data_IF_748942932775
#
_entry.id   IF_748942932775
#
_cell.length_a   1.000
_cell.length_b   1.000
_cell.length_c   1.000
_cell.angle_alpha   90.00
_cell.angle_beta   90.00
_cell.angle_gamma   90.00
#
_symmetry.space_group_name_H-M   'P 1'
#
loop_
_entity.id
_entity.type
_entity.pdbx_description
1 polymer ?
#
# COMPACT_ATOMS: atom_id res chain seq x y z
N UNK A 1 19.11 6.02 5.21
CA UNK A 1 20.46 5.73 3.52
C UNK A 1 19.51 5.51 2.75
N UNK A 2 20.11 6.52 1.46
CA UNK A 2 19.36 6.34 0.37
C UNK A 2 20.15 5.85 -0.48
N UNK A 3 19.80 5.27 -0.92
CA UNK A 3 21.08 4.79 -2.25
C UNK A 3 20.28 4.32 -3.66
N UNK A 4 20.61 5.51 -4.92
CA UNK A 4 20.41 5.63 -6.16
C UNK A 4 21.48 6.01 -6.88
N UNK A 5 21.07 5.83 -8.46
CA UNK A 5 22.64 6.53 -9.28
C UNK A 5 21.88 7.31 -9.90
N UNK A 6 22.40 8.75 -9.97
CA UNK A 6 21.46 9.56 -10.54
C UNK A 6 20.32 9.44 -12.64
N UNK A 7 21.01 8.19 -13.08
CA UNK A 7 20.22 7.81 -14.25
C UNK A 7 18.90 6.89 -13.29
N UNK A 8 19.13 6.45 -12.24
CA UNK A 8 17.80 5.51 -11.70
C UNK A 8 17.06 6.82 -11.28
N UNK A 9 17.46 7.99 -10.67
CA UNK A 9 16.25 9.14 -9.81
C UNK A 9 15.55 9.74 -11.95
N UNK A 10 16.16 9.85 -12.30
CA UNK A 10 15.95 10.92 -14.09
C UNK A 10 14.75 9.65 -14.66
N UNK A 11 14.91 8.33 -14.62
CA UNK A 11 14.19 7.21 -15.19
C UNK A 11 12.98 7.15 -14.01
N UNK A 12 12.95 7.45 -12.56
CA UNK A 12 11.89 7.50 -12.04
C UNK A 12 10.89 8.78 -11.76
N UNK A 13 11.65 9.74 -12.50
CA UNK A 13 10.62 10.84 -12.79
C UNK A 13 10.06 11.06 -14.05
N UNK A 14 10.34 10.29 -15.24
CA UNK A 14 9.41 9.35 -16.19
C UNK A 14 8.23 8.82 -15.73
N UNK A 15 8.10 8.44 -14.31
CA UNK A 15 7.09 7.24 -14.26
C UNK A 15 6.01 8.17 -13.61
N UNK A 16 4.99 7.51 -14.11
CA UNK A 16 3.35 7.96 -13.84
C UNK A 16 3.18 7.37 -12.29
N UNK A 17 3.55 6.25 -12.48
CA UNK A 17 3.25 5.20 -11.55
C UNK A 17 4.33 5.04 -10.71
N UNK A 18 4.51 4.96 -9.13
CA UNK A 18 5.41 4.37 -8.66
C UNK A 18 5.05 2.90 -7.29
N UNK A 19 5.68 2.72 -6.58
CA UNK A 19 5.49 1.47 -6.11
C UNK A 19 6.37 1.94 -4.71
N UNK A 20 5.64 1.59 -3.34
CA UNK A 20 6.95 1.54 -2.24
C UNK A 20 6.30 -0.02 -1.40
N UNK A 21 7.58 -0.74 -0.87
CA UNK A 21 7.31 -1.68 -0.59
C UNK A 21 8.75 -1.79 0.71
N UNK A 22 8.36 -2.03 1.74
CA UNK A 22 8.96 -2.32 2.76
C UNK A 22 9.43 -4.07 2.99
N UNK A 23 10.81 -4.31 2.79
CA UNK A 23 11.35 -5.63 3.56
C UNK A 23 12.04 -5.72 4.69
N UNK A 24 11.70 -6.83 5.24
CA UNK A 24 11.91 -6.78 6.56
C UNK A 24 12.99 -8.34 6.60
N UNK A 25 13.62 -8.98 5.62
CA UNK A 25 14.48 -10.18 6.01
C UNK A 25 15.63 -10.03 5.22
N UNK A 26 16.13 -9.21 4.48
CA UNK A 26 17.13 -8.54 4.02
C UNK A 26 17.91 -7.42 4.70
N UNK A 27 17.52 -6.61 5.82
CA UNK A 27 17.60 -5.42 6.62
C UNK A 27 19.15 -5.85 7.31
N UNK A 28 20.13 -5.00 7.28
CA UNK A 28 21.13 -5.05 8.26
C UNK A 28 20.49 -4.84 10.12
N UNK A 29 20.68 -5.81 10.38
CA UNK A 29 20.15 -5.51 12.40
C UNK A 29 19.78 -4.39 12.79
N UNK A 30 20.82 -3.32 12.61
CA UNK A 30 20.51 -1.96 13.10
C UNK A 30 19.36 -1.23 12.19
N UNK A 31 18.39 -1.20 11.03
CA UNK A 31 17.44 -0.88 10.11
C UNK A 31 16.33 -1.37 10.58
N UNK A 32 15.28 -1.21 10.85
CA UNK A 32 13.80 -1.38 10.80
C UNK A 32 12.93 -1.86 9.88
N UNK A 33 14.04 -1.73 8.18
CA UNK A 33 13.75 -2.40 6.84
C UNK A 33 14.49 -1.71 6.08
N UNK A 34 14.47 -2.19 5.07
CA UNK A 34 14.79 -2.10 3.73
C UNK A 34 13.86 -1.45 2.58
N UNK A 35 13.21 -0.11 2.51
CA UNK A 35 12.69 0.68 2.20
C UNK A 35 12.99 0.64 0.42
N UNK A 36 11.98 0.23 -0.34
CA UNK A 36 12.58 0.10 -1.97
C UNK A 36 11.01 0.89 -2.22
N UNK A 37 11.40 2.17 -3.32
CA UNK A 37 10.82 2.59 -4.23
C UNK A 37 10.92 2.56 -5.57
N UNK A 38 9.57 1.66 -6.62
CA UNK A 38 10.10 1.39 -7.62
C UNK A 38 9.19 2.38 -8.82
N UNK A 39 9.44 2.27 -10.00
CA UNK A 39 8.28 3.12 -10.93
C UNK A 39 7.99 2.09 -12.12
N UNK A 40 6.88 2.28 -12.45
CA UNK A 40 6.03 1.77 -13.94
C UNK A 40 7.17 2.20 -14.97
N UNK A 41 8.10 1.63 -15.51
CA UNK A 41 9.33 2.29 -16.43
C UNK A 41 8.43 1.16 -18.23
N UNK A 42 8.33 1.77 -18.99
CA UNK A 42 8.12 1.05 -20.02
C UNK A 42 7.48 -0.28 -20.33
N UNK A 43 5.86 0.05 -19.01
CA UNK A 43 5.31 -1.28 -18.78
C UNK A 43 5.74 -1.96 -17.90
N UNK A 44 7.14 -2.12 -17.13
CA UNK A 44 8.18 -2.99 -16.48
C UNK A 44 7.77 -2.47 -15.04
N UNK A 45 7.78 -3.24 -13.82
CA UNK A 45 8.12 -2.36 -12.16
C UNK A 45 9.52 -2.44 -12.28
N UNK A 46 9.90 -1.73 -11.51
CA UNK A 46 11.53 -1.62 -11.87
C UNK A 46 12.05 -0.51 -10.54
N UNK A 47 12.82 -1.75 -9.68
CA UNK A 47 13.60 -0.88 -8.51
C UNK A 47 14.55 0.43 -8.77
N UNK A 48 14.26 1.61 -8.47
CA UNK A 48 15.15 2.59 -8.52
C UNK A 48 15.88 3.21 -7.58
N UNK A 49 15.32 3.20 -6.40
CA UNK A 49 15.71 3.73 -4.89
C UNK A 49 15.76 2.79 -4.01
N UNK A 50 16.93 2.45 -3.06
CA UNK A 50 16.77 1.90 -1.99
C UNK A 50 17.04 2.47 -0.68
N UNK A 51 16.30 2.48 0.76
CA UNK A 51 16.52 3.39 1.42
C UNK A 51 16.16 2.35 2.34
N UNK A 52 17.63 2.43 3.23
CA UNK A 52 18.08 2.00 4.39
C UNK A 52 17.17 2.86 6.10
N UNK A 53 16.22 2.27 6.87
CA UNK A 53 15.33 3.34 7.08
C UNK A 53 15.47 2.67 9.09
N UNK A 54 15.91 3.43 10.21
CA UNK A 54 16.33 2.47 11.25
C UNK A 54 14.97 2.42 12.32
N UNK A 55 13.57 3.53 11.79
CA UNK A 55 12.32 3.30 12.40
C UNK A 55 11.51 3.48 11.20
N UNK A 56 9.95 3.08 11.47
CA UNK A 56 9.00 2.76 10.43
C UNK A 56 7.85 4.05 11.37
N UNK A 57 8.64 5.53 10.53
CA UNK A 57 7.70 6.21 11.16
C UNK A 57 7.52 7.57 10.05
N UNK A 58 6.34 8.48 10.36
CA UNK A 58 6.09 9.79 9.29
C UNK A 58 7.12 10.57 8.82
N UNK A 59 7.49 11.01 9.71
CA UNK A 59 8.61 11.86 9.43
C UNK A 59 9.86 11.43 9.27
N UNK A 60 10.20 10.21 8.80
CA UNK A 60 11.07 9.46 8.19
C UNK A 60 10.94 9.30 6.68
N UNK A 61 9.62 8.98 6.58
CA UNK A 61 9.29 8.85 5.06
C UNK A 61 9.42 10.07 4.34
N UNK A 62 8.38 11.20 4.96
CA UNK A 62 8.80 12.54 4.27
C UNK A 62 10.14 12.57 4.45
N UNK A 63 11.21 12.28 5.26
CA UNK A 63 12.60 13.02 4.97
C UNK A 63 12.79 12.10 3.82
N UNK A 64 12.41 10.76 3.45
CA UNK A 64 12.88 10.11 2.28
C UNK A 64 12.47 11.07 1.24
N UNK A 65 10.97 11.13 0.83
CA UNK A 65 10.48 11.47 -0.49
C UNK A 65 11.09 12.85 -0.80
N UNK A 66 11.11 13.62 0.75
CA UNK A 66 11.60 15.11 0.01
C UNK A 66 13.46 14.99 -0.23
N UNK A 67 13.82 13.78 0.25
CA UNK A 67 15.72 13.64 -0.58
C UNK A 67 15.10 13.16 -1.89
N UNK A 68 14.04 12.72 -1.62
CA UNK A 68 14.53 12.46 -4.05
C UNK A 68 13.56 13.28 -4.29
N UNK A 69 13.05 14.18 -3.68
CA UNK A 69 12.49 15.46 -4.52
C UNK A 69 13.64 16.10 -4.81
N UNK A 70 14.54 16.50 -3.79
CA UNK A 70 15.84 17.99 -4.00
C UNK A 70 17.10 17.16 -4.61
N UNK A 71 17.01 16.07 -5.14
CA UNK A 71 17.63 14.95 -6.04
C UNK A 71 17.09 15.03 -7.16
N UNK A 72 15.90 14.58 -7.22
CA UNK A 72 14.99 14.90 -8.56
C UNK A 72 15.40 16.65 -9.13
N UNK A 73 14.90 17.55 -8.62
CA UNK A 73 15.39 18.87 -8.76
C UNK A 73 16.96 19.14 -9.57
N UNK A 74 17.83 18.71 -8.38
CA UNK A 74 19.29 18.65 -8.92
C UNK A 74 20.02 18.37 -10.42
N UNK A 75 18.89 17.01 -10.56
CA UNK A 75 19.29 16.36 -12.04
C UNK A 75 18.55 16.97 -12.98
N UNK A 76 17.45 18.39 -13.12
CA UNK A 76 16.96 18.57 -13.98
C UNK A 76 15.20 17.93 -13.90
N UNK A 77 15.28 16.88 -13.64
CA UNK A 77 13.87 16.37 -13.12
C UNK A 77 12.88 16.57 -12.49
N UNK A 78 11.88 16.20 -12.44
CA UNK A 78 10.75 16.88 -10.93
C UNK A 78 10.44 15.42 -10.88
N UNK A 79 10.06 15.22 -9.36
CA UNK A 79 9.49 13.69 -8.53
C UNK A 79 7.87 14.04 -8.34
N UNK A 80 7.08 13.90 -9.48
CA UNK A 80 6.11 14.36 -9.42
C UNK A 80 5.13 12.66 -9.88
N UNK A 81 4.96 12.06 -8.82
CA UNK A 81 4.04 10.88 -9.46
C UNK A 81 2.69 11.12 -9.38
N UNK A 82 1.98 10.39 -10.76
CA UNK A 82 0.13 10.71 -10.59
C UNK A 82 -0.08 9.22 -9.96
N UNK A 83 0.27 8.15 -9.90
CA UNK A 83 -0.28 7.30 -8.63
C UNK A 83 0.60 6.44 -8.14
N UNK A 84 0.30 6.74 -7.00
CA UNK A 84 1.40 6.07 -5.61
C UNK A 84 0.63 4.63 -5.27
N UNK A 85 1.48 3.56 -5.50
CA UNK A 85 1.00 2.08 -4.36
C UNK A 85 2.06 1.86 -3.08
N UNK A 86 1.10 1.60 -2.42
CA UNK A 86 2.13 1.18 -1.07
C UNK A 86 1.39 0.39 -0.27
N UNK A 87 2.01 0.11 0.76
CA UNK A 87 1.34 -1.16 1.87
C UNK A 87 0.49 -0.17 2.71
N UNK A 88 -0.48 -0.66 2.93
CA UNK A 88 -1.51 -0.10 3.84
C UNK A 88 -0.91 0.70 5.58
N UNK A 89 0.66 0.80 5.48
CA UNK A 89 1.06 1.62 6.35
C UNK A 89 0.79 3.18 6.63
N UNK A 90 -0.02 3.53 7.57
CA UNK A 90 -0.47 5.14 7.79
C UNK A 90 0.81 5.83 7.72
N UNK A 91 2.03 5.70 8.23
CA UNK A 91 3.18 6.76 8.22
C UNK A 91 3.62 6.93 7.30
N UNK A 92 3.45 6.01 5.96
CA UNK A 92 3.95 6.07 4.79
C UNK A 92 2.59 6.76 3.88
N UNK A 93 1.30 6.28 4.05
CA UNK A 93 0.40 7.09 3.57
C UNK A 93 0.44 9.05 3.92
N UNK A 94 0.17 8.89 5.28
CA UNK A 94 0.11 10.57 5.72
C UNK A 94 1.26 11.02 5.33
N UNK A 95 2.93 10.38 5.20
CA UNK A 95 4.11 11.16 4.98
C UNK A 95 4.29 11.84 3.27
N UNK A 96 3.71 10.48 2.73
CA UNK A 96 3.58 10.93 0.82
C UNK A 96 2.06 12.00 0.60
N UNK A 97 1.64 12.12 1.69
CA UNK A 97 0.11 13.15 1.72
C UNK A 97 0.56 14.65 2.05
N UNK A 98 1.59 14.76 2.90
CA UNK A 98 1.98 15.68 3.45
C UNK A 98 2.93 16.31 2.57
N UNK A 99 3.77 15.66 2.10
CA UNK A 99 5.04 15.83 1.27
C UNK A 99 4.22 16.42 -0.34
N UNK A 100 3.11 15.89 -0.66
CA UNK A 100 2.61 16.27 -2.07
C UNK A 100 1.78 17.23 -1.63
N UNK A 101 0.64 17.68 -0.68
CA UNK A 101 0.29 18.95 0.11
C UNK A 101 1.18 19.87 0.22
N UNK A 102 2.25 20.04 0.82
CA UNK A 102 3.09 20.89 1.07
C UNK A 102 3.15 21.82 -0.34
N UNK A 103 3.64 21.04 -1.36
CA UNK A 103 3.73 21.68 -2.93
C UNK A 103 2.10 22.41 -3.13
N UNK A 104 1.36 21.83 -3.27
CA UNK A 104 -0.18 22.77 -3.39
C UNK A 104 -0.17 24.07 -2.63
N UNK A 105 0.52 23.88 -1.16
CA UNK A 105 0.25 25.77 -0.75
C UNK A 105 1.63 26.72 -1.34
N UNK A 106 1.68 26.05 -2.25
CA UNK A 106 2.72 27.28 -3.20
C UNK A 106 2.03 27.56 -4.24
N UNK A 107 0.90 27.56 -4.28
CA UNK A 107 0.29 27.43 -5.99
C UNK A 107 -1.01 27.46 -5.49
N UNK A 108 -1.43 28.89 -4.54
CA UNK A 108 -2.60 29.30 -4.49
C UNK A 108 -3.28 30.62 -5.33
N UNK A 109 -3.19 30.01 -6.98
CA UNK A 109 -4.49 30.67 -7.01
C UNK A 109 -5.74 29.40 -7.33
N UNK A 110 -6.62 29.91 -6.22
CA UNK A 110 -7.81 28.96 -6.12
C UNK A 110 -8.63 28.92 -7.17
N UNK A 111 -8.42 29.37 -8.37
CA UNK A 111 -8.92 29.27 -9.74
C UNK A 111 -8.07 28.25 -10.62
N UNK A 112 -8.15 27.72 -10.83
CA UNK A 112 -7.13 26.67 -11.59
C UNK A 112 -6.10 26.17 -11.67
N UNK A 113 -4.91 25.51 -10.73
CA UNK A 113 -4.23 25.19 -10.46
C UNK A 113 -3.54 23.96 -9.43
N UNK A 114 -2.97 22.82 -10.41
CA UNK A 114 -1.63 22.13 -10.78
C UNK A 114 -0.64 22.19 -8.88
N UNK A 115 -1.23 21.00 -8.56
CA UNK A 115 -0.49 19.65 -8.93
C UNK A 115 -2.15 18.45 -8.74
N UNK A 116 -2.40 18.13 -10.26
CA UNK A 116 -3.66 17.65 -9.71
C UNK A 116 -3.36 16.10 -9.95
N UNK A 117 -3.90 15.58 -8.43
CA UNK A 117 -4.48 14.42 -8.52
C UNK A 117 -3.34 13.39 -8.40
N UNK A 118 -2.21 13.17 -7.20
CA UNK A 118 -1.42 12.24 -6.71
C UNK A 118 -2.53 11.39 -5.96
N UNK A 119 -3.02 10.21 -6.77
CA UNK A 119 -3.69 9.06 -6.46
C UNK A 119 -3.30 8.16 -5.66
N UNK A 120 -3.35 7.75 -4.48
CA UNK A 120 -2.61 7.04 -3.10
C UNK A 120 -3.66 6.06 -2.98
N UNK A 121 -3.30 4.50 -3.74
CA UNK A 121 -3.66 2.90 -3.30
C UNK A 121 -3.27 2.58 -2.97
N UNK A 122 -3.56 1.83 -1.94
CA UNK A 122 -3.42 0.82 -1.06
C UNK A 122 -3.30 -0.58 -1.73
N UNK A 123 -2.16 -1.72 -1.68
CA UNK A 123 -2.41 -2.48 -2.28
C UNK A 123 -2.96 -3.64 -1.73
N UNK A 124 -3.59 -4.32 -3.26
CA UNK A 124 -4.55 -5.40 -2.46
C UNK A 124 -4.03 -6.91 -2.22
N UNK A 125 -2.64 -7.03 -2.53
CA UNK A 125 -2.25 -7.99 -2.06
C UNK A 125 -1.21 -8.07 -0.46
N UNK A 126 -0.80 -6.85 0.51
CA UNK A 126 -0.89 -6.21 1.76
C UNK A 126 -1.86 -6.58 1.98
N UNK A 127 -3.51 -5.76 1.84
CA UNK A 127 -4.95 -5.76 2.56
C UNK A 127 -4.75 -7.38 2.97
N UNK A 128 -5.20 -8.22 1.62
CA UNK A 128 -5.27 -9.62 1.61
C UNK A 128 -4.41 -10.33 2.79
N UNK A 129 -3.43 -9.95 2.76
CA UNK A 129 -2.27 -10.93 3.67
C UNK A 129 -2.10 -9.83 5.04
N UNK A 130 -3.17 -9.35 5.31
CA UNK A 130 -3.04 -8.63 6.69
C UNK A 130 -4.06 -9.25 7.16
N UNK A 131 -5.37 -9.53 6.34
CA UNK A 131 -6.34 -10.10 7.20
C UNK A 131 -6.24 -11.04 7.12
N UNK A 132 -5.55 -12.32 6.29
CA UNK A 132 -5.23 -13.36 6.51
C UNK A 132 -4.14 -13.50 8.01
N UNK A 133 -3.17 -12.39 7.77
CA UNK A 133 -2.36 -12.73 9.31
C UNK A 133 -3.49 -12.91 10.46
N UNK A 134 -4.62 -12.04 10.65
CA UNK A 134 -4.89 -11.87 11.79
C UNK A 134 -6.04 -13.42 11.99
N UNK A 135 -6.56 -13.84 10.48
CA UNK A 135 -7.10 -14.95 10.70
C UNK A 135 -6.11 -15.91 11.81
N UNK A 136 -5.48 -16.07 10.80
CA UNK A 136 -4.12 -17.13 12.08
C UNK A 136 -3.74 -16.87 13.44
N UNK A 137 -3.48 -15.37 13.64
CA UNK A 137 -3.08 -14.52 14.77
C UNK A 137 -4.27 -15.06 15.96
N UNK A 138 -5.50 -15.20 15.40
CA UNK A 138 -6.89 -15.52 16.43
C UNK A 138 -7.17 -16.57 16.52
N UNK A 139 -6.21 -17.46 15.57
CA UNK A 139 -6.81 -19.00 15.75
C UNK A 139 -8.08 -19.76 14.63
N UNK A 140 -8.66 -18.68 13.40
CA UNK A 140 -9.22 -19.02 12.44
C UNK A 140 -9.10 -19.95 11.60
N UNK A 141 -7.49 -20.55 11.15
CA UNK A 141 -6.50 -21.37 10.11
C UNK A 141 -7.27 -22.19 10.09
N UNK A 142 -7.54 -22.91 11.33
CA UNK A 142 -8.32 -24.34 10.83
C UNK A 142 -9.30 -24.20 10.60
N UNK A 143 -10.46 -23.39 10.83
CA UNK A 143 -11.71 -23.02 10.25
C UNK A 143 -11.91 -22.68 8.98
N UNK A 144 -10.87 -21.26 8.80
CA UNK A 144 -10.84 -21.00 7.22
C UNK A 144 -10.10 -22.42 6.51
N UNK A 145 -9.54 -23.28 6.73
CA UNK A 145 -9.45 -24.49 5.38
C UNK A 145 -10.13 -25.25 5.56
N UNK A 146 -10.91 -25.68 6.85
CA UNK A 146 -11.55 -26.98 6.92
C UNK A 146 -13.04 -26.71 6.96
N UNK A 147 -13.84 -25.18 6.83
CA UNK A 147 -15.13 -24.95 6.91
C UNK A 147 -15.50 -24.12 5.53
N UNK A 148 -15.96 -24.51 4.70
CA UNK A 148 -16.67 -23.88 3.38
C UNK A 148 -17.04 -22.52 3.73
N UNK A 149 -18.08 -22.28 4.49
CA UNK A 149 -19.11 -21.34 4.86
C UNK A 149 -17.95 -20.28 5.64
N UNK A 150 -16.95 -20.73 6.32
CA UNK A 150 -16.42 -19.75 6.87
C UNK A 150 -15.19 -18.97 6.28
N UNK A 151 -14.85 -20.22 5.07
CA UNK A 151 -13.50 -19.72 4.11
C UNK A 151 -14.14 -18.94 3.45
N UNK A 152 -14.88 -18.93 2.73
CA UNK A 152 -16.31 -17.60 1.33
C UNK A 152 -16.34 -16.78 2.22
N UNK A 153 -17.03 -16.73 3.70
CA UNK A 153 -17.39 -15.56 4.22
C UNK A 153 -16.02 -14.41 4.48
N UNK A 154 -14.72 -15.29 5.23
CA UNK A 154 -13.43 -14.56 5.01
C UNK A 154 -12.52 -13.94 4.01
N UNK A 155 -12.77 -15.17 2.95
CA UNK A 155 -12.54 -14.31 1.63
C UNK A 155 -13.62 -12.96 0.97
N UNK A 156 -14.52 -13.12 0.93
CA UNK A 156 -15.54 -11.98 1.09
C UNK A 156 -15.09 -10.52 1.66
N UNK A 157 -14.39 -10.47 2.86
CA UNK A 157 -13.57 -9.62 3.34
C UNK A 157 -12.60 -8.92 2.10
N UNK A 158 -11.56 -10.26 1.99
CA UNK A 158 -10.72 -10.36 1.17
C UNK A 158 -10.70 -9.81 -0.20
N UNK A 159 -11.82 -9.70 -0.74
CA UNK A 159 -12.30 -9.19 -1.95
C UNK A 159 -13.15 -7.81 -1.98
N UNK A 160 -13.63 -7.19 -0.29
CA UNK A 160 -13.83 -6.01 -0.35
C UNK A 160 -13.43 -4.83 -1.18
N UNK A 161 -12.28 -4.85 -1.52
CA UNK A 161 -11.38 -3.98 -1.94
C UNK A 161 -11.65 -3.33 -3.30
N UNK A 162 -12.28 -4.72 -4.08
CA UNK A 162 -12.93 -5.07 -5.72
C UNK A 162 -13.75 -4.74 -5.75
N UNK A 163 -14.81 -4.60 -4.56
CA UNK A 163 -16.34 -3.87 -4.94
C UNK A 163 -16.52 -2.52 -5.34
N UNK A 164 -17.22 -2.42 -5.88
CA UNK A 164 -17.86 -0.61 -6.76
C UNK A 164 -17.72 0.46 -5.25
N UNK A 165 -17.55 1.25 -5.57
CA UNK A 165 -17.10 2.27 -4.61
C UNK A 165 -19.14 2.61 -3.81
N UNK A 166 -19.58 2.76 -4.64
CA UNK A 166 -20.88 3.08 -4.31
C UNK A 166 -21.31 1.85 -3.63
N UNK A 167 -21.16 0.31 -3.64
CA UNK A 167 -21.75 -0.73 -3.19
C UNK A 167 -20.73 -1.07 -1.67
N UNK A 168 -19.81 -0.92 -1.28
CA UNK A 168 -18.90 -0.71 -0.73
C UNK A 168 -19.54 -0.83 0.90
N UNK A 169 -20.27 0.25 1.67
CA UNK A 169 -20.62 0.57 2.79
C UNK A 169 -21.85 -0.86 2.78
N UNK A 170 -22.85 -0.91 2.29
CA UNK A 170 -23.63 -2.24 1.74
C UNK A 170 -22.81 -3.41 2.14
N UNK A 171 -22.45 -3.59 1.09
CA UNK A 171 -21.45 -5.06 1.53
C UNK A 171 -20.75 -5.01 2.81
N UNK A 172 -19.89 -3.83 3.30
CA UNK A 172 -19.39 -4.08 4.71
C UNK A 172 -20.12 -4.63 5.50
N UNK A 173 -21.42 -3.87 5.46
CA UNK A 173 -22.01 -4.15 6.70
C UNK A 173 -23.33 -5.32 5.94
N UNK A 174 -23.33 -5.96 5.66
CA UNK A 174 -24.17 -7.66 4.52
C UNK A 174 -22.97 -8.57 5.68
N UNK A 175 -21.56 -8.47 5.32
CA UNK A 175 -20.71 -9.25 5.74
C UNK A 175 -20.25 -9.07 7.64
N UNK A 176 -20.32 -8.30 7.84
CA UNK A 176 -20.73 -8.10 9.57
C UNK A 176 -22.23 -8.44 10.72
N UNK A 177 -22.85 -8.47 10.03
CA UNK A 177 -24.02 -8.91 10.42
C UNK A 177 -24.90 -10.16 9.71
N UNK A 178 -23.74 -10.80 8.86
CA UNK A 178 -23.54 -12.07 8.62
C UNK A 178 -22.83 -13.54 8.50
N UNK A 179 -22.35 -13.16 10.45
CA UNK A 179 -21.47 -14.12 10.21
C UNK A 179 -21.99 -15.88 9.79
N UNK A 180 -21.10 -16.61 9.86
CA UNK A 180 -21.63 -18.27 9.56
C UNK A 180 -21.77 -18.82 10.39
N UNK A 181 -21.57 -18.43 11.66
CA UNK A 181 -21.96 -19.08 12.79
C UNK A 181 -21.76 -18.19 14.09
N UNK A 182 -22.51 -17.96 15.38
CA UNK A 182 -22.40 -17.48 16.62
C UNK A 182 -21.09 -17.95 16.90
N UNK A 183 -19.86 -17.33 16.88
CA UNK A 183 -18.75 -17.90 17.03
C UNK A 183 -17.72 -16.83 18.04
N UNK A 184 -17.36 -16.85 18.92
CA UNK A 184 -16.23 -15.35 19.61
C UNK A 184 -15.41 -15.36 18.68
N UNK A 185 -14.61 -16.04 17.93
CA UNK A 185 -13.12 -15.89 16.71
C UNK A 185 -14.18 -14.89 16.21
N UNK A 186 -15.12 -15.83 15.03
CA UNK A 186 -15.60 -14.69 14.26
C UNK A 186 -15.53 -12.89 14.76
N UNK A 187 -16.33 -12.92 16.03
CA UNK A 187 -16.95 -11.92 16.49
C UNK A 187 -15.10 -10.77 16.71
N UNK A 188 -14.57 -11.21 17.34
CA UNK A 188 -13.02 -10.89 17.43
C UNK A 188 -12.40 -10.18 15.65
N UNK A 189 -12.72 -11.35 15.25
CA UNK A 189 -12.35 -11.10 13.64
C UNK A 189 -13.11 -9.67 12.96
N UNK A 190 -14.71 -9.83 13.39
CA UNK A 190 -15.51 -8.40 12.80
C UNK A 190 -15.18 -6.85 13.52
N UNK A 191 -14.34 -7.09 14.95
CA UNK A 191 -14.24 -5.92 15.97
C UNK A 191 -12.96 -5.59 14.86
N UNK A 192 -11.85 -6.36 15.04
CA UNK A 192 -10.52 -6.29 14.06
C UNK A 192 -10.81 -5.48 12.93
N UNK A 193 -11.62 -5.93 11.86
CA UNK A 193 -11.55 -4.86 10.84
C UNK A 193 -12.39 -4.28 10.84
N UNK A 194 -13.33 -3.46 11.67
CA UNK A 194 -14.46 -2.41 12.03
C UNK A 194 -12.87 -1.41 12.72
N UNK A 195 -12.35 -1.71 13.37
CA UNK A 195 -11.43 -0.87 14.44
C UNK A 195 -10.32 -0.47 13.42
N UNK A 196 -9.71 -1.90 12.65
CA UNK A 196 -8.50 -1.41 11.19
C UNK A 196 -8.51 -0.49 9.97
N UNK A 197 -9.94 -1.22 9.80
CA UNK A 197 -9.91 -1.04 7.81
C UNK A 197 -11.28 -0.24 7.92
N UNK A 198 -12.26 -0.16 8.99
CA UNK A 198 -13.16 1.32 8.92
C UNK A 198 -12.97 2.47 9.60
N UNK A 199 -12.49 2.23 11.12
CA UNK A 199 -12.25 3.52 11.49
C UNK A 199 -10.57 3.83 11.39
N UNK A 200 -9.70 3.27 11.44
CA UNK A 200 -8.01 3.58 11.16
C UNK A 200 -7.58 4.23 10.13
N UNK A 201 -8.10 3.02 8.96
CA UNK A 201 -7.44 3.52 7.93
C UNK A 201 -8.90 3.54 6.42
N UNK A 202 -8.79 4.75 6.54
CA UNK A 202 -10.30 5.09 5.67
C UNK A 202 -9.96 4.18 4.22
N UNK A 203 -11.51 3.94 3.76
CA UNK A 203 -11.64 3.44 2.87
C UNK A 203 -11.18 3.36 1.15
N UNK A 204 -10.70 5.04 1.26
CA UNK A 204 -10.68 5.91 -0.36
C UNK A 204 -9.24 4.82 -0.20
N UNK A 205 -8.21 4.30 0.47
CA UNK A 205 -6.97 3.64 0.55
C UNK A 205 -7.19 2.36 -0.23
N UNK A 206 -8.17 1.30 0.87
CA UNK A 206 -8.27 0.35 0.51
C UNK A 206 -9.15 -0.44 -0.46
N UNK A 207 -10.21 0.41 -1.20
CA UNK A 207 -10.84 0.14 -1.82
C UNK A 207 -10.58 0.77 -3.22
N UNK A 208 -10.16 -0.27 -3.93
CA UNK A 208 -9.66 0.25 -5.54
C UNK A 208 -10.50 0.05 -6.69
N UNK A 209 -11.82 -0.60 -6.57
CA UNK A 209 -12.63 -0.82 -6.79
C UNK A 209 -12.35 -2.20 -8.20
N UNK A 210 -12.90 -2.46 -9.17
CA UNK A 210 -12.90 -3.25 -10.22
C UNK A 210 -12.05 -3.11 -11.04
N UNK A 211 -11.53 -2.02 -11.53
CA UNK A 211 -11.36 -1.58 -12.95
C UNK A 211 -9.71 -1.19 -12.18
N UNK A 212 -9.29 -0.67 -11.53
CA UNK A 212 -7.47 -0.79 -11.50
C UNK A 212 -7.03 -2.44 -10.44
N UNK A 213 -7.71 -2.89 -10.32
CA UNK A 213 -7.27 -4.40 -10.46
C UNK A 213 -6.61 -5.08 -11.51
N UNK A 214 -7.17 -5.20 -12.68
CA UNK A 214 -6.56 -5.57 -14.00
C UNK A 214 -5.22 -4.58 -14.60
N UNK A 215 -5.15 -3.10 -14.39
CA UNK A 215 -4.35 -2.45 -14.42
C UNK A 215 -3.21 -1.96 -13.36
N UNK A 216 -3.28 -3.09 -12.55
CA UNK A 216 -2.33 -3.29 -11.45
C UNK A 216 -1.76 -4.88 -11.21
N UNK A 217 -2.38 -5.72 -12.31
CA UNK A 217 -1.80 -7.46 -12.33
C UNK A 217 -0.35 -7.36 -12.27
N UNK A 218 0.55 -6.33 -12.97
CA UNK A 218 1.95 -6.28 -13.48
C UNK A 218 2.90 -5.88 -11.89
N UNK A 219 1.84 -5.13 -11.28
CA UNK A 219 2.44 -4.52 -9.91
C UNK A 219 2.15 -5.03 -8.48
N UNK A 220 1.25 -6.20 -8.59
CA UNK A 220 0.51 -6.94 -7.13
C UNK A 220 1.41 -8.32 -8.01
N UNK A 221 1.77 -8.63 -8.82
CA UNK A 221 2.60 -9.17 -9.31
C UNK A 221 4.15 -9.29 -9.21
N UNK A 222 4.54 -8.19 -9.47
CA UNK A 222 5.73 -7.91 -8.98
C UNK A 222 6.24 -7.87 -7.51
N UNK A 223 5.24 -6.87 -6.61
CA UNK A 223 5.11 -7.75 -5.50
C UNK A 223 5.13 -8.89 -4.71
N UNK A 224 4.18 -9.38 -5.28
CA UNK A 224 4.37 -10.90 -5.12
C UNK A 224 5.85 -11.81 -5.01
N UNK A 225 6.35 -11.31 -6.74
CA UNK A 225 7.81 -12.07 -6.71
C UNK A 225 8.99 -11.76 -5.86
N UNK A 226 8.72 -10.34 -5.64
CA UNK A 226 9.73 -9.62 -4.77
C UNK A 226 9.49 -9.93 -3.61
N UNK A 227 8.45 -10.07 -2.78
CA UNK A 227 8.20 -11.18 -1.39
C UNK A 227 8.90 -12.68 -1.74
N UNK A 228 8.83 -13.37 -2.90
CA UNK A 228 9.03 -14.73 -2.50
C UNK A 228 10.79 -14.65 -2.83
N UNK A 229 11.04 -13.48 -3.71
CA UNK A 229 12.51 -13.43 -4.16
C UNK A 229 13.43 -13.16 -2.71
N UNK A 230 12.75 -12.39 -2.20
CA UNK A 230 13.33 -11.68 -0.64
C UNK A 230 12.81 -13.18 0.70
N UNK A 231 12.21 -14.44 0.20
CA UNK A 231 11.69 -15.27 1.07
C UNK A 231 12.93 -16.31 0.91
N UNK A 232 13.59 -16.32 -1.10
CA UNK A 232 14.37 -17.51 -1.51
C UNK A 232 15.72 -17.23 -0.70
N UNK A 233 15.59 -17.75 0.30
CA UNK A 233 17.02 -17.61 0.84
C UNK A 233 17.15 -18.42 2.62
N UNK A 234 17.71 -19.09 2.60
CA UNK A 234 17.17 -19.98 4.11
C UNK A 234 16.16 -21.32 4.23
#
# INVERSE_FOLDING_TARGET
MIFSTKVFIEMLCECEAILTDGTFKTRPIMFAQVYVIMGKYLGEVIPFVWCLTPKKTQPRYEKIFNILKKKADKYGGKFEPQQVYLDSEVAAINALENVVSSDLNKAMDMSIGSFPNVVIHGCWYHFTQSIYRNIQKIGLASMYEKKKDAQTWLRSFMALPLVKHSALDASVKLLMDNPPASNNLLNQFIEYFQNQWIIRVPSKYWNIGPIHLRSNNAVEGMVQIWHASTTMEL
#
